data_IF_699237192513
#
_entry.id   IF_699237192513
#
_cell.length_a   1.000
_cell.length_b   1.000
_cell.length_c   1.000
_cell.angle_alpha   90.00
_cell.angle_beta   90.00
_cell.angle_gamma   90.00
#
_symmetry.space_group_name_H-M   'P 1'
#
loop_
_entity.id
_entity.type
_entity.pdbx_description
1 polymer ?
#
# COMPACT_ATOMS: atom_id res chain seq x y z
N UNK A 1 10.64 -21.30 0.99
CA UNK A 1 9.83 -19.91 0.29
C UNK A 1 8.48 -19.82 0.63
N UNK A 2 7.78 -19.76 1.66
CA UNK A 2 5.98 -19.09 1.57
C UNK A 2 5.82 -17.72 0.77
N UNK A 3 5.00 -17.79 -0.23
CA UNK A 3 4.12 -16.70 -0.42
C UNK A 3 3.12 -16.09 0.42
N UNK A 4 3.18 -15.08 0.41
CA UNK A 4 1.45 -13.97 1.10
C UNK A 4 1.07 -13.82 0.03
N UNK A 5 -0.14 -13.70 -0.05
CA UNK A 5 -0.70 -12.85 -1.18
C UNK A 5 -2.00 -11.86 -0.68
N UNK A 6 -1.84 -10.53 -0.62
CA UNK A 6 -2.83 -9.64 -0.31
C UNK A 6 -3.97 -9.95 -1.35
N UNK A 7 -4.95 -10.47 -0.67
CA UNK A 7 -6.21 -11.11 -1.71
C UNK A 7 -7.14 -9.78 -0.84
N UNK A 8 -7.26 -8.43 -2.04
CA UNK A 8 -7.87 -7.17 -1.17
C UNK A 8 -9.12 -7.17 -0.13
N UNK A 9 -9.03 -6.18 -0.05
CA UNK A 9 -9.46 -5.23 0.74
C UNK A 9 -9.47 -3.63 -0.27
N UNK A 10 -9.78 -3.00 -0.83
CA UNK A 10 -9.84 -1.14 -1.07
C UNK A 10 -10.60 -1.20 -0.39
N UNK A 11 -10.56 -0.29 0.97
CA UNK A 11 -10.68 0.64 2.35
C UNK A 11 -10.42 2.05 1.44
N UNK A 12 -11.37 2.77 1.97
CA UNK A 12 -11.67 4.39 2.42
C UNK A 12 -10.79 4.72 3.54
N UNK A 13 -9.62 4.95 3.34
CA UNK A 13 -8.26 5.37 4.60
C UNK A 13 -8.36 6.74 4.87
N UNK A 14 -8.58 6.89 6.32
CA UNK A 14 -8.86 8.41 6.88
C UNK A 14 -7.30 9.39 6.37
N UNK A 15 -6.25 8.63 6.11
CA UNK A 15 -5.19 9.20 6.17
C UNK A 15 -3.82 8.38 6.29
N UNK A 16 -2.36 9.02 6.27
CA UNK A 16 -0.83 8.03 5.87
C UNK A 16 -0.84 7.35 7.23
N UNK A 17 -1.13 7.51 8.54
CA UNK A 17 -1.03 6.48 9.41
C UNK A 17 -2.25 5.42 9.86
N UNK A 18 -3.25 5.84 8.52
CA UNK A 18 -4.51 4.51 8.89
C UNK A 18 -3.86 3.41 7.70
N UNK A 19 -3.26 4.23 6.60
CA UNK A 19 -2.37 2.89 5.71
C UNK A 19 -1.37 2.24 6.53
N UNK A 20 -0.55 3.22 7.18
CA UNK A 20 0.65 1.88 7.99
C UNK A 20 0.00 1.40 8.90
N UNK A 21 -0.93 1.78 9.48
CA UNK A 21 -1.78 0.40 10.66
C UNK A 21 -2.35 -0.38 9.66
N UNK A 22 -2.87 -0.58 8.33
CA UNK A 22 -3.23 -1.29 7.77
C UNK A 22 -2.10 -2.49 6.87
N UNK A 23 -1.04 -1.98 6.48
CA UNK A 23 -0.38 -2.34 5.69
C UNK A 23 0.71 -3.29 7.54
N UNK A 24 0.96 -2.81 7.88
CA UNK A 24 1.77 -3.35 8.90
C UNK A 24 1.23 -4.53 9.75
N UNK A 25 -0.01 -4.37 9.89
CA UNK A 25 -0.68 -5.58 10.77
C UNK A 25 -0.90 -6.75 9.74
N UNK A 26 -1.17 -6.85 8.21
CA UNK A 26 -0.74 -6.94 7.04
C UNK A 26 0.32 -8.00 6.92
N UNK A 27 1.85 -7.31 6.89
CA UNK A 27 3.05 -7.52 7.05
C UNK A 27 3.55 -8.26 8.31
N UNK A 28 2.94 -7.99 9.07
CA UNK A 28 3.10 -8.71 10.55
C UNK A 28 2.52 -10.18 10.93
N UNK A 29 0.97 -10.59 10.40
CA UNK A 29 0.30 -11.69 10.40
C UNK A 29 1.16 -12.29 9.01
N UNK A 30 1.32 -12.33 7.71
CA UNK A 30 1.91 -12.83 6.77
C UNK A 30 3.25 -13.04 7.56
N UNK A 31 4.17 -12.70 8.14
CA UNK A 31 5.38 -13.10 8.61
C UNK A 31 5.49 -13.94 9.91
N UNK A 32 4.87 -13.63 11.00
CA UNK A 32 4.63 -14.34 11.92
C UNK A 32 3.58 -16.05 11.25
N UNK A 33 3.45 -15.80 9.83
CA UNK A 33 2.76 -17.31 9.14
C UNK A 33 4.26 -17.65 8.99
N UNK A 34 5.50 -17.33 8.54
CA UNK A 34 6.45 -17.56 8.17
C UNK A 34 6.70 -16.95 6.26
N UNK A 35 5.85 -16.22 5.82
CA UNK A 35 5.94 -15.87 4.72
C UNK A 35 7.27 -15.30 4.75
N UNK A 36 7.79 -15.18 3.16
CA UNK A 36 9.30 -14.69 2.61
C UNK A 36 9.10 -13.30 1.99
N UNK A 37 8.26 -13.67 1.13
CA UNK A 37 7.60 -12.56 0.15
C UNK A 37 6.13 -12.63 0.06
N UNK A 38 5.81 -10.79 0.10
CA UNK A 38 4.23 -10.63 0.48
C UNK A 38 4.22 -9.90 -1.14
N UNK A 39 2.84 -10.38 -1.74
CA UNK A 39 2.55 -9.91 -3.19
C UNK A 39 1.39 -8.77 -2.80
N UNK A 40 1.50 -8.01 -3.07
CA UNK A 40 0.50 -6.52 -3.04
C UNK A 40 -0.63 -6.65 -4.79
N UNK A 41 -1.37 -6.26 -4.47
CA UNK A 41 -2.29 -6.23 -5.94
C UNK A 41 -1.91 -5.26 -6.39
N UNK A 42 -2.14 -5.20 -8.20
CA UNK A 42 -1.81 -3.95 -8.88
C UNK A 42 -2.94 -3.19 -8.98
N UNK A 43 -2.46 -1.72 -8.89
CA UNK A 43 -3.14 -0.47 -8.42
C UNK A 43 -3.40 -0.50 -6.77
N UNK A 44 -2.90 -1.05 -5.81
CA UNK A 44 -3.01 -1.19 -4.67
C UNK A 44 -2.76 0.31 -4.39
N UNK A 45 -1.80 1.12 -4.82
CA UNK A 45 -1.34 2.48 -4.69
C UNK A 45 -2.52 3.42 -4.26
N UNK A 46 -3.52 3.49 -5.43
CA UNK A 46 -4.42 4.02 -5.61
C UNK A 46 -5.37 4.66 -4.41
N UNK A 47 -5.63 3.84 -2.99
CA UNK A 47 -5.86 4.11 -2.48
C UNK A 47 -5.69 5.23 -1.37
N UNK A 48 -3.92 5.79 -1.84
CA UNK A 48 -3.61 7.07 -1.83
C UNK A 48 -4.69 7.85 -2.24
N UNK A 49 -5.33 7.87 -3.28
CA UNK A 49 -6.36 9.02 -3.72
C UNK A 49 -7.16 9.31 -2.42
N UNK A 50 -7.97 8.49 -1.10
CA UNK A 50 -8.55 8.73 -0.04
C UNK A 50 -7.96 9.94 0.11
N UNK A 51 -6.57 10.46 0.74
CA UNK A 51 -6.52 11.37 1.47
C UNK A 51 -6.70 12.64 0.50
N UNK A 52 -6.87 13.21 -0.81
CA UNK A 52 -6.80 13.97 -1.25
C UNK A 52 -8.55 14.15 -1.33
N UNK A 53 -9.66 13.75 -0.50
CA UNK A 53 -10.60 14.13 -0.45
C UNK A 53 -11.50 13.33 -1.52
N UNK A 54 -12.88 13.01 -1.37
CA UNK A 54 -13.87 12.42 -2.38
C UNK A 54 -14.22 13.01 -3.56
N UNK A 55 -13.90 14.63 -3.38
CA UNK A 55 -14.13 14.84 -4.86
C UNK A 55 -12.76 14.87 -5.73
N UNK A 56 -11.69 14.79 -5.92
CA UNK A 56 -10.05 14.11 -6.05
C UNK A 56 -10.44 12.55 -6.52
N UNK A 57 -10.92 11.94 -5.15
CA UNK A 57 -10.57 10.44 -5.66
C UNK A 57 -11.88 10.23 -6.91
N UNK A 58 -12.74 10.71 -7.20
CA UNK A 58 -13.66 11.03 -8.23
C UNK A 58 -13.59 11.08 -9.38
N UNK A 59 -11.86 12.25 -9.25
CA UNK A 59 -11.85 12.52 -10.42
C UNK A 59 -10.60 11.58 -11.01
N UNK A 60 -10.57 10.61 -12.05
CA UNK A 60 -9.53 10.25 -12.77
C UNK A 60 -8.51 10.81 -13.27
N UNK A 61 -8.15 11.84 -13.96
CA UNK A 61 -6.75 12.95 -13.32
C UNK A 61 -6.35 13.11 -12.12
N UNK A 62 -6.82 13.79 -11.55
CA UNK A 62 -6.52 13.96 -10.08
C UNK A 62 -6.41 13.35 -9.23
N UNK A 63 -6.89 12.01 -9.05
CA UNK A 63 -6.84 10.73 -8.40
C UNK A 63 -5.43 10.04 -8.72
N UNK A 64 -5.15 10.04 -10.09
CA UNK A 64 -3.52 9.97 -10.93
C UNK A 64 -2.73 10.81 -10.26
N UNK A 65 -2.95 11.97 -10.26
CA UNK A 65 -1.93 12.80 -9.91
C UNK A 65 -1.74 12.78 -8.43
N UNK A 66 -2.26 12.76 -7.75
CA UNK A 66 -2.04 12.52 -5.98
C UNK A 66 -1.93 11.57 -5.63
N UNK A 67 -2.12 9.88 -5.87
CA UNK A 67 -1.70 9.26 -6.14
C UNK A 67 -0.03 9.36 -6.24
N UNK A 68 0.25 9.96 -7.31
CA UNK A 68 1.50 9.78 -8.13
C UNK A 68 2.79 10.65 -7.21
N UNK A 69 2.26 11.39 -6.36
CA UNK A 69 2.45 12.64 -5.67
C UNK A 69 3.04 11.71 -4.69
N UNK A 70 2.19 11.24 -4.14
CA UNK A 70 2.47 10.14 -2.81
C UNK A 70 3.53 9.24 -2.90
N UNK A 71 3.75 8.36 -4.02
CA UNK A 71 4.53 7.46 -3.91
C UNK A 71 5.45 7.36 -3.65
N UNK A 72 6.45 8.31 -3.55
CA UNK A 72 7.90 7.86 -2.64
C UNK A 72 7.60 8.10 -0.70
N UNK A 73 6.82 8.49 -0.73
CA UNK A 73 6.56 8.30 0.90
C UNK A 73 6.03 6.82 1.34
N UNK A 74 4.88 6.37 -0.13
CA UNK A 74 4.43 4.84 0.10
C UNK A 74 5.35 3.91 0.12
N UNK A 75 6.48 3.85 -1.10
CA UNK A 75 7.89 3.23 -1.03
C UNK A 75 8.39 3.34 -0.03
N UNK A 76 8.55 4.30 1.15
CA UNK A 76 9.56 4.03 2.37
C UNK A 76 8.76 3.99 3.39
N UNK A 77 7.32 4.01 3.39
CA UNK A 77 6.51 3.05 4.28
C UNK A 77 7.04 1.61 4.12
N UNK A 78 6.55 0.93 2.62
CA UNK A 78 6.75 -0.35 2.47
C UNK A 78 8.40 -0.93 2.68
N UNK A 79 9.31 -0.53 2.19
CA UNK A 79 10.49 -0.24 2.23
C UNK A 79 11.00 -0.58 4.41
N UNK A 80 10.42 0.29 5.13
CA UNK A 80 10.72 0.02 6.41
C UNK A 80 9.54 -1.16 7.23
N UNK A 81 8.54 -1.34 6.63
CA UNK A 81 7.65 -2.40 7.32
C UNK A 81 8.61 -3.83 6.36
N UNK A 82 8.96 -4.02 5.14
CA UNK A 82 10.26 -4.88 4.84
C UNK A 82 11.38 -5.31 5.57
N UNK A 83 11.81 -4.13 5.79
CA UNK A 83 13.18 -3.95 6.94
C UNK A 83 12.95 -4.60 8.49
N UNK A 84 11.83 -4.19 8.86
CA UNK A 84 11.25 -4.12 10.29
C UNK A 84 10.80 -5.74 10.60
N UNK A 85 10.15 -6.05 9.50
CA UNK A 85 9.30 -7.66 9.67
C UNK A 85 10.30 -9.03 9.19
N UNK A 86 11.48 -8.46 8.20
CA UNK A 86 12.34 -9.36 7.75
C UNK A 86 11.93 -9.82 6.13
N UNK A 87 11.08 -9.09 5.78
CA UNK A 87 10.40 -9.78 4.29
C UNK A 87 10.40 -9.35 3.20
N UNK A 88 10.61 -9.76 1.91
CA UNK A 88 10.16 -9.17 0.65
C UNK A 88 8.53 -8.67 0.62
N UNK A 89 8.54 -7.00 0.21
CA UNK A 89 7.30 -6.78 -0.24
C UNK A 89 7.39 -6.33 -1.78
N UNK A 90 6.61 -7.36 -2.77
CA UNK A 90 6.61 -6.56 -3.94
C UNK A 90 4.86 -6.07 -3.82
N UNK A 91 5.28 -4.53 -3.84
CA UNK A 91 4.62 -3.69 -3.44
C UNK A 91 3.57 -3.10 -4.49
N UNK A 92 1.90 -2.87 -4.34
CA UNK A 92 1.17 -2.60 -5.39
C UNK A 92 1.72 -1.45 -6.11
N UNK A 93 1.52 -1.53 -7.60
CA UNK A 93 1.35 -0.37 -8.42
C UNK A 93 0.62 0.38 -8.53
N UNK A 94 1.42 1.36 -8.76
CA UNK A 94 0.55 3.28 -8.82
C UNK A 94 1.10 3.93 -10.19
N UNK A 95 0.33 4.76 -10.46
CA UNK A 95 0.73 5.65 -11.78
C UNK A 95 1.69 6.69 -11.11
N UNK A 96 2.70 6.53 -12.67
CA UNK A 96 3.88 7.92 -11.62
C UNK A 96 3.75 8.78 -13.23
N UNK A 97 4.06 9.61 -12.75
CA UNK A 97 4.21 11.24 -13.88
C UNK A 97 5.50 11.36 -14.12
#
# INVERSE_FOLDING_TARGET
>A
MKIAAACYPIDWIGGYFGLVEKYDAWVAEAADEGAELLVFPEYAAMELACFAGKAVSADLTGSMAAVSEMLPAYWDMCAELARRHGVYLLTGSGPCR
#
